data_IF_269355188088
#
_entry.id   IF_269355188088
#
_cell.length_a   1.000
_cell.length_b   1.000
_cell.length_c   1.000
_cell.angle_alpha   90.00
_cell.angle_beta   90.00
_cell.angle_gamma   90.00
#
_symmetry.space_group_name_H-M   'P 1'
#
loop_
_entity.id
_entity.type
_entity.pdbx_description
1 polymer ?
#
# COMPACT_ATOMS: atom_id res chain seq x y z
N UNK A 1 -9.98 34.00 7.54
CA UNK A 1 -9.06 32.51 6.86
C UNK A 1 -9.91 32.20 6.45
N UNK A 2 -10.55 32.18 5.18
CA UNK A 2 -11.06 31.13 4.42
C UNK A 2 -10.09 29.74 4.59
N UNK A 3 -10.79 28.77 5.14
CA UNK A 3 -9.53 27.35 4.56
C UNK A 3 -10.17 26.71 3.26
N UNK A 4 -9.13 26.65 2.89
CA UNK A 4 -8.51 26.28 1.47
C UNK A 4 -8.87 25.08 1.93
N UNK A 5 -10.34 23.68 1.14
CA UNK A 5 -10.27 22.78 1.35
C UNK A 5 -9.76 22.77 -0.26
N UNK A 6 -8.24 22.16 0.29
CA UNK A 6 -7.60 21.43 -0.61
C UNK A 6 -8.18 19.92 -0.81
N UNK A 7 -8.70 19.59 -1.45
CA UNK A 7 -9.16 18.29 -2.30
C UNK A 7 -7.96 17.64 -2.27
N UNK A 8 -8.02 16.18 -1.70
CA UNK A 8 -7.24 15.31 -1.25
C UNK A 8 -7.04 14.79 -3.25
N UNK A 9 -6.19 14.86 -3.72
CA UNK A 9 -6.48 14.47 -5.11
C UNK A 9 -6.24 12.89 -5.19
N UNK A 10 -7.45 11.86 -5.28
CA UNK A 10 -7.24 10.85 -5.37
C UNK A 10 -7.38 10.36 -7.06
N UNK A 11 -5.66 9.68 -7.20
CA UNK A 11 -5.40 9.23 -8.19
C UNK A 11 -5.89 7.85 -8.47
N UNK A 12 -7.41 7.50 -9.18
CA UNK A 12 -7.57 6.35 -9.27
C UNK A 12 -6.91 5.16 -10.12
N UNK A 13 -6.59 4.69 -9.23
CA UNK A 13 -5.88 3.33 -9.93
C UNK A 13 -6.38 2.34 -10.78
N UNK A 14 -6.20 2.76 -12.24
CA UNK A 14 -6.96 1.73 -12.83
C UNK A 14 -6.84 0.27 -12.70
N UNK A 15 -7.59 -0.75 -13.40
CA UNK A 15 -7.27 -1.99 -13.17
C UNK A 15 -6.10 -3.14 -13.12
N UNK A 16 -5.08 -2.54 -14.13
CA UNK A 16 -3.93 -2.78 -14.22
C UNK A 16 -3.13 -2.46 -12.86
N UNK A 17 -2.90 -0.90 -12.77
CA UNK A 17 -2.14 -0.93 -11.39
C UNK A 17 -2.48 -1.79 -10.11
N UNK A 18 -4.21 -1.75 -9.99
CA UNK A 18 -4.81 -2.54 -9.01
C UNK A 18 -4.48 -3.82 -8.86
N UNK A 19 -4.31 -4.85 -10.56
CA UNK A 19 -3.69 -6.43 -10.16
C UNK A 19 -2.51 -6.63 -10.08
N UNK A 20 -1.24 -5.23 -10.22
CA UNK A 20 -0.32 -5.14 -10.18
C UNK A 20 0.21 -5.09 -8.45
N UNK A 21 -0.52 -4.17 -7.96
CA UNK A 21 -0.53 -3.71 -6.50
C UNK A 21 -0.62 -4.83 -6.04
N UNK A 22 -1.98 -6.12 -5.76
CA UNK A 22 -2.45 -6.83 -5.40
C UNK A 22 -1.37 -8.43 -5.46
N UNK A 23 -0.92 -8.67 -6.74
CA UNK A 23 0.57 -9.49 -6.68
C UNK A 23 1.27 -9.01 -6.48
N UNK A 24 2.03 -7.72 -6.05
CA UNK A 24 3.12 -7.84 -5.39
C UNK A 24 2.77 -8.26 -3.70
N UNK A 25 2.10 -7.36 -3.59
CA UNK A 25 1.55 -8.23 -2.30
C UNK A 25 1.64 -9.46 -1.96
N UNK A 26 1.06 -10.12 -2.87
CA UNK A 26 0.99 -11.96 -3.01
C UNK A 26 2.37 -12.20 -3.15
N UNK A 27 3.22 -12.06 -4.06
CA UNK A 27 4.62 -12.13 -4.03
C UNK A 27 5.52 -11.63 -3.15
N UNK A 28 5.06 -10.93 -2.53
CA UNK A 28 5.94 -10.51 -0.94
C UNK A 28 5.35 -11.42 0.23
N UNK A 29 4.12 -11.63 0.41
CA UNK A 29 3.97 -12.53 1.28
C UNK A 29 4.01 -14.02 0.98
N UNK A 30 4.53 -14.43 -0.42
CA UNK A 30 4.92 -15.67 -0.63
C UNK A 30 6.24 -16.14 -0.50
N UNK A 31 7.37 -15.25 -1.18
CA UNK A 31 8.37 -15.09 -0.82
C UNK A 31 9.63 -14.28 0.65
N UNK A 32 8.66 -13.74 0.42
CA UNK A 32 9.42 -12.63 2.00
C UNK A 32 10.44 -11.32 0.96
N UNK A 33 10.42 -11.57 -0.19
CA UNK A 33 11.04 -10.10 -0.88
C UNK A 33 10.18 -9.02 -0.94
N UNK A 34 11.43 -8.08 -0.39
CA UNK A 34 10.58 -6.30 -0.31
C UNK A 34 10.63 -5.98 -1.99
N UNK A 35 9.39 -5.21 -2.68
CA UNK A 35 8.80 -5.38 -3.66
C UNK A 35 9.27 -3.68 -3.73
N UNK A 36 9.18 -3.04 -4.94
CA UNK A 36 8.77 -1.76 -5.06
C UNK A 36 8.55 -0.91 -6.27
N UNK A 37 7.72 -0.40 -6.97
CA UNK A 37 7.10 -0.45 -7.95
C UNK A 37 6.16 1.21 -8.19
N UNK A 38 6.52 1.59 -9.32
CA UNK A 38 5.78 3.09 -9.20
C UNK A 38 4.29 2.56 -10.29
N UNK A 39 3.06 2.97 -9.49
CA UNK A 39 2.20 2.96 -10.16
C UNK A 39 1.19 4.52 -10.31
N UNK A 40 0.82 4.95 -11.48
CA UNK A 40 0.31 6.32 -11.57
C UNK A 40 0.61 7.28 -11.23
N UNK A 41 2.27 7.01 -11.08
CA UNK A 41 3.18 8.45 -10.81
C UNK A 41 3.49 8.24 -9.27
N UNK A 42 2.87 7.34 -8.49
CA UNK A 42 3.37 7.46 -6.76
C UNK A 42 3.93 6.02 -6.81
N UNK A 43 4.73 6.39 -5.49
CA UNK A 43 5.91 5.58 -5.73
C UNK A 43 5.56 4.17 -4.42
N UNK A 44 5.08 3.03 -4.68
CA UNK A 44 4.84 2.06 -4.24
C UNK A 44 5.77 1.09 -3.91
N UNK A 45 5.69 0.35 -2.68
CA UNK A 45 6.69 -0.94 -2.03
C UNK A 45 5.73 -1.62 -1.20
N UNK A 46 6.21 -3.09 -1.01
CA UNK A 46 5.56 -3.87 0.07
C UNK A 46 7.21 -4.23 0.66
N UNK A 47 6.73 -5.17 2.08
CA UNK A 47 7.64 -5.81 2.60
C UNK A 47 7.23 -6.62 3.52
N UNK A 48 7.41 -7.71 3.98
CA UNK A 48 7.74 -8.36 5.21
C UNK A 48 8.78 -7.99 6.64
N UNK A 49 8.49 -8.02 7.56
CA UNK A 49 9.20 -7.49 8.60
C UNK A 49 8.49 -7.52 9.90
N UNK A 50 9.52 -8.78 10.62
CA UNK A 50 8.73 -8.95 12.08
C UNK A 50 7.85 -9.63 12.65
N UNK A 51 6.96 -9.99 11.42
CA UNK A 51 6.03 -10.85 11.18
C UNK A 51 4.32 -9.49 11.00
N UNK A 52 5.36 -8.43 10.33
CA UNK A 52 4.06 -7.82 9.49
C UNK A 52 3.99 -7.43 7.82
N UNK A 53 3.26 -7.52 7.36
CA UNK A 53 3.12 -6.61 6.04
C UNK A 53 3.35 -5.35 6.08
N UNK A 54 4.21 -4.56 5.75
CA UNK A 54 4.40 -3.17 5.33
C UNK A 54 3.91 -2.70 3.98
N UNK A 55 3.48 -2.34 3.77
CA UNK A 55 2.25 -1.66 2.35
C UNK A 55 3.14 0.19 2.45
N UNK A 56 3.94 0.71 1.28
CA UNK A 56 4.36 2.10 1.87
C UNK A 56 4.05 3.01 0.07
N UNK A 57 3.07 3.95 0.66
CA UNK A 57 3.07 4.84 -1.12
C UNK A 57 3.81 6.05 -0.28
N UNK A 58 4.50 6.36 -1.76
CA UNK A 58 5.60 7.66 -1.50
C UNK A 58 4.77 8.79 -2.78
N UNK A 59 4.39 9.56 -1.86
CA UNK A 59 4.05 11.03 -3.32
C UNK A 59 4.20 12.45 -2.74
N UNK A 60 4.27 13.14 -3.72
CA UNK A 60 4.23 14.61 -3.72
C UNK A 60 3.25 15.47 -3.42
N UNK A 61 3.31 15.88 -2.24
CA UNK A 61 1.89 16.34 -1.54
C UNK A 61 2.08 17.48 -0.17
N UNK A 62 1.17 17.66 0.01
CA UNK A 62 0.73 18.68 1.19
C UNK A 62 -0.07 18.27 2.08
N UNK A 63 -1.10 17.38 1.93
CA UNK A 63 -1.85 16.57 2.47
C UNK A 63 -2.56 14.70 1.94
N UNK A 64 -2.27 13.78 2.83
CA UNK A 64 -2.21 12.66 2.72
C UNK A 64 -3.23 12.02 1.27
N UNK A 65 -2.67 11.41 0.31
CA UNK A 65 -3.41 11.18 -0.32
C UNK A 65 -2.94 9.46 -0.89
N UNK A 66 -3.31 8.59 -0.11
CA UNK A 66 -2.86 6.87 -0.19
C UNK A 66 -3.70 6.58 -1.44
N UNK A 67 -4.17 6.55 -2.40
CA UNK A 67 -5.24 6.72 -3.50
C UNK A 67 -5.42 4.77 -3.42
N UNK A 68 -4.35 4.29 -2.98
CA UNK A 68 -4.39 2.68 -3.05
C UNK A 68 -5.63 2.51 -1.62
N UNK A 69 -5.50 2.96 -0.31
CA UNK A 69 -6.23 2.61 1.08
C UNK A 69 -7.48 2.31 0.92
N UNK A 70 -8.18 2.84 0.25
CA UNK A 70 -9.61 2.80 0.37
C UNK A 70 -9.92 1.07 -0.54
N UNK A 71 -9.13 0.56 -1.14
CA UNK A 71 -8.77 -0.34 -2.39
C UNK A 71 -7.99 -1.87 -1.74
N UNK A 72 -7.04 -1.33 -0.66
CA UNK A 72 -6.37 -2.20 0.42
C UNK A 72 -7.37 -2.94 1.23
N UNK A 73 -7.69 -1.72 2.10
CA UNK A 73 -9.10 -2.16 2.83
C UNK A 73 -10.12 -3.09 2.57
N UNK A 74 -10.65 -2.97 0.94
CA UNK A 74 -10.99 -3.87 0.57
C UNK A 74 -11.24 -5.39 0.43
N UNK A 75 -9.66 -5.74 0.25
CA UNK A 75 -9.14 -6.87 0.05
C UNK A 75 -8.02 -7.68 1.10
N UNK A 76 -7.71 -6.81 1.63
CA UNK A 76 -6.69 -7.24 3.20
C UNK A 76 -7.75 -6.85 4.87
N UNK A 77 -8.53 -5.64 4.29
CA UNK A 77 -8.67 -5.13 5.80
C UNK A 77 -8.27 -4.02 6.20
N UNK A 78 -8.72 -3.38 7.66
CA UNK A 78 -7.83 -2.35 8.12
C UNK A 78 -6.54 -2.89 8.47
N UNK A 79 -5.59 -1.61 8.23
CA UNK A 79 -3.84 -1.55 8.82
C UNK A 79 -4.23 -1.49 10.48
N UNK A 80 -3.21 -2.63 10.73
CA UNK A 80 -3.51 -2.32 12.57
C UNK A 80 -2.61 -1.17 13.02
N UNK A 81 -1.90 -0.61 12.18
CA UNK A 81 -0.85 0.88 12.40
C UNK A 81 -1.18 1.42 10.99
N UNK A 82 -0.93 2.90 10.86
CA UNK A 82 -0.65 3.76 9.91
C UNK A 82 0.11 5.10 10.69
N UNK A 83 1.01 5.01 9.24
CA UNK A 83 2.37 6.08 9.39
C UNK A 83 2.25 7.01 8.43
N UNK A 84 2.54 8.17 8.92
CA UNK A 84 2.85 8.86 7.72
C UNK A 84 4.10 9.86 8.11
N UNK A 85 5.33 9.88 7.51
CA UNK A 85 6.28 10.49 7.27
C UNK A 85 6.77 11.48 6.30
N UNK A 86 7.16 12.13 6.83
CA UNK A 86 8.22 13.23 5.24
C UNK A 86 9.52 12.78 5.32
N UNK A 87 9.84 12.92 4.20
CA UNK A 87 10.82 12.01 3.13
C UNK A 87 11.83 12.51 3.89
N UNK A 88 13.06 12.05 4.23
CA UNK A 88 14.45 12.69 4.61
C UNK A 88 15.36 12.87 2.82
N UNK A 89 14.88 12.52 2.05
CA UNK A 89 15.67 13.02 0.84
C UNK A 89 15.03 13.81 -0.08
N UNK A 90 13.17 14.03 0.30
CA UNK A 90 12.89 15.05 -0.29
C UNK A 90 11.92 15.73 0.30
N UNK A 91 12.28 16.97 0.33
CA UNK A 91 10.68 18.23 1.24
C UNK A 91 9.86 18.38 0.71
N UNK A 92 8.62 17.98 1.39
CA UNK A 92 7.25 17.98 0.69
C UNK A 92 7.17 16.85 -0.28
N UNK A 93 7.56 15.88 0.18
CA UNK A 93 7.15 14.50 -0.02
C UNK A 93 7.03 13.60 0.80
N UNK A 94 5.44 12.62 0.97
CA UNK A 94 5.34 12.42 1.98
C UNK A 94 5.29 10.50 1.73
N UNK A 95 5.42 10.17 3.07
CA UNK A 95 5.31 8.51 2.59
C UNK A 95 4.56 8.17 3.60
N UNK A 96 3.72 7.78 3.32
CA UNK A 96 2.12 6.76 3.93
C UNK A 96 3.16 4.86 4.05
N UNK A 97 2.76 4.52 5.66
CA UNK A 97 3.37 3.48 6.12
C UNK A 97 2.04 2.43 6.72
N UNK A 98 1.26 1.67 5.70
CA UNK A 98 0.17 0.62 6.40
C UNK A 98 0.71 -0.57 6.82
N UNK A 99 0.40 -1.17 7.76
CA UNK A 99 1.15 -2.31 8.71
C UNK A 99 -0.45 -3.16 8.64
N UNK A 100 0.32 -4.20 8.63
CA UNK A 100 -0.87 -5.71 8.68
C UNK A 100 0.18 -6.25 9.64
N UNK A 101 -0.45 -7.08 10.71
CA UNK A 101 0.35 -8.10 11.47
C UNK A 101 0.14 -9.16 10.70
N UNK A 102 0.61 -10.18 10.04
CA UNK A 102 -0.03 -11.61 9.25
C UNK A 102 -0.77 -12.18 9.66
N UNK A 103 -1.15 -12.12 11.04
CA UNK A 103 -2.50 -12.74 11.71
C UNK A 103 -3.51 -12.24 11.79
N UNK A 104 -3.56 -10.56 10.95
CA UNK A 104 -4.41 -10.04 10.83
C UNK A 104 -5.30 -10.30 9.52
N UNK A 105 -4.37 -10.87 8.73
CA UNK A 105 -4.10 -10.82 6.80
C UNK A 105 -5.29 -11.90 6.62
N UNK A 106 -6.15 -11.80 6.05
CA UNK A 106 -6.98 -12.79 5.74
C UNK A 106 -6.51 -14.52 4.82
N UNK A 107 -7.33 -15.41 5.67
CA UNK A 107 -6.06 -16.55 5.06
C UNK A 107 -6.12 -16.83 3.91
N UNK A 108 -6.64 -16.85 3.02
CA UNK A 108 -6.99 -16.48 1.43
C UNK A 108 -5.80 -16.41 0.49
N UNK A 109 -5.01 -15.18 1.98
CA UNK A 109 -3.90 -14.74 0.93
C UNK A 109 -2.70 -15.88 1.37
N UNK A 110 -2.75 -16.88 2.07
CA UNK A 110 -1.73 -17.45 2.01
C UNK A 110 -2.15 -18.82 1.55
N UNK A 111 -3.33 -19.12 1.09
CA UNK A 111 -3.54 -20.74 0.44
C UNK A 111 -2.79 -20.33 -0.86
N UNK A 112 -2.46 -21.88 -0.84
CA UNK A 112 -1.98 -22.12 -2.28
C UNK A 112 -2.91 -22.53 -3.27
N UNK A 113 -2.73 -22.29 -4.46
CA UNK A 113 -4.27 -22.76 -5.27
C UNK A 113 -3.57 -23.86 -6.00
N UNK A 114 -4.37 -25.07 -5.02
CA UNK A 114 -4.01 -26.56 -5.11
C UNK A 114 -4.51 -26.97 -6.63
N UNK A 115 -3.18 -27.65 -7.58
CA UNK A 115 -3.56 -27.74 -8.63
C UNK A 115 -4.97 -28.70 -9.10
N UNK A 116 -5.60 -27.83 -9.85
CA UNK A 116 -6.99 -28.74 -10.54
C UNK A 116 -6.51 -29.94 -10.90
N UNK A 117 -6.84 -30.85 -10.70
CA UNK A 117 -6.20 -32.31 -10.65
C UNK A 117 -7.31 -32.92 -12.22
#
# INVERSE_FOLDING_TARGET
MEGTQIAAKCVPLDMEDRITLLSEIKMTLDTGEANYYPLAGISYGCSLRDGQLIVTAGEEAEIPNASMYPFLIEHIGEPDEILVKESSLKAGFLIFYMFWNIESIPSFWFEKDEPIN
#
